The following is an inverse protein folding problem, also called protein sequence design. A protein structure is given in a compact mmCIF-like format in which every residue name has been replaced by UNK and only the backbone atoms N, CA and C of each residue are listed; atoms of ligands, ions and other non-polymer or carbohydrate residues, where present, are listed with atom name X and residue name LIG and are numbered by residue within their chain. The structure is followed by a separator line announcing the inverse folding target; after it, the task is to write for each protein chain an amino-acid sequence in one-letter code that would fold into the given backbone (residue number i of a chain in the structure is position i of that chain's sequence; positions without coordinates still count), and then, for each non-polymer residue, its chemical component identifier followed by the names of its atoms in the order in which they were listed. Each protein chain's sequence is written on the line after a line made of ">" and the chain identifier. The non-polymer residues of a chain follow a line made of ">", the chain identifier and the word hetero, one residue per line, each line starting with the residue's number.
data_IF_914784278245
#
_entry.id   IF_914784278245
#
_cell.length_a   1.000
_cell.length_b   1.000
_cell.length_c   1.000
_cell.angle_alpha   90.00
_cell.angle_beta   90.00
_cell.angle_gamma   90.00
#
_symmetry.space_group_name_H-M   'P 1'
#
loop_
_entity.id
_entity.type
_entity.pdbx_description
1 polymer ?
#
# COMPACT_ATOMS: atom_id res chain seq x y z
N UNK A 1 -13.57 -19.89 -25.45
CA UNK A 1 -14.36 -18.65 -25.32
C UNK A 1 -16.02 -19.68 -24.56
N UNK A 2 -16.06 -19.73 -23.08
CA UNK A 2 -17.89 -20.11 -23.29
C UNK A 2 -18.59 -18.95 -22.59
N UNK A 3 -19.07 -17.98 -23.33
CA UNK A 3 -19.87 -17.04 -22.68
C UNK A 3 -21.14 -17.61 -22.07
N UNK A 4 -20.86 -18.08 -21.04
CA UNK A 4 -22.09 -18.38 -19.84
C UNK A 4 -23.03 -17.33 -19.64
N UNK A 5 -24.00 -17.10 -20.69
CA UNK A 5 -24.83 -16.12 -19.93
C UNK A 5 -25.42 -17.03 -18.34
N UNK A 6 -24.96 -16.30 -17.42
CA UNK A 6 -25.03 -16.79 -16.15
C UNK A 6 -26.25 -15.67 -15.90
N UNK A 7 -27.13 -16.50 -15.27
CA UNK A 7 -28.23 -15.66 -14.54
C UNK A 7 -27.71 -14.71 -13.88
N UNK A 8 -28.03 -13.43 -13.12
CA UNK A 8 -27.74 -12.76 -12.00
C UNK A 8 -28.18 -13.46 -10.41
N UNK A 9 -28.97 -14.50 -10.65
CA UNK A 9 -29.43 -14.96 -9.26
C UNK A 9 -27.84 -15.90 -9.26
N UNK A 10 -27.42 -16.70 -10.09
CA UNK A 10 -26.70 -17.85 -10.48
C UNK A 10 -24.92 -16.91 -9.33
N UNK A 11 -24.86 -15.72 -10.08
CA UNK A 11 -23.77 -14.96 -9.74
C UNK A 11 -24.26 -14.53 -8.36
N UNK A 12 -25.42 -13.94 -7.73
CA UNK A 12 -25.33 -13.76 -6.81
C UNK A 12 -25.18 -14.87 -5.33
N UNK A 13 -25.20 -16.19 -5.69
CA UNK A 13 -24.96 -17.53 -4.81
C UNK A 13 -23.57 -17.74 -5.28
N UNK A 14 -23.09 -17.88 -6.18
CA UNK A 14 -21.60 -18.21 -6.34
C UNK A 14 -20.85 -16.78 -5.19
N UNK A 15 -21.36 -15.65 -5.72
CA UNK A 15 -20.89 -14.41 -4.41
C UNK A 15 -20.90 -14.61 -3.24
N UNK A 16 -22.31 -15.28 -2.73
CA UNK A 16 -22.78 -15.31 -1.29
C UNK A 16 -21.82 -16.76 -0.74
N UNK A 17 -21.26 -17.46 -1.45
CA UNK A 17 -20.70 -19.17 -0.86
C UNK A 17 -19.58 -18.22 -0.20
N UNK A 18 -19.07 -17.62 -1.60
CA UNK A 18 -17.46 -17.42 -1.64
C UNK A 18 -17.37 -16.47 -0.08
N UNK A 19 -18.24 -15.53 -0.55
CA UNK A 19 -18.29 -14.25 0.43
C UNK A 19 -18.53 -14.85 1.83
N UNK A 20 -19.04 -15.65 2.27
CA UNK A 20 -19.95 -15.74 3.90
C UNK A 20 -18.95 -17.28 4.23
N UNK A 21 -18.21 -17.71 2.95
CA UNK A 21 -16.80 -19.24 3.04
C UNK A 21 -15.60 -17.86 3.75
N UNK A 22 -15.45 -16.94 3.52
CA UNK A 22 -14.48 -16.17 3.86
C UNK A 22 -14.44 -15.96 5.22
N UNK A 23 -12.91 -15.88 6.04
CA UNK A 23 -12.97 -15.43 7.37
C UNK A 23 -13.35 -14.09 7.77
N UNK A 24 -14.63 -14.18 8.66
CA UNK A 24 -15.77 -13.07 9.45
C UNK A 24 -16.75 -12.39 8.22
N UNK A 25 -16.74 -13.56 7.20
CA UNK A 25 -17.53 -13.14 6.34
C UNK A 25 -19.21 -12.91 5.99
N UNK A 26 -19.49 -13.80 6.96
CA UNK A 26 -21.13 -13.42 7.63
C UNK A 26 -21.40 -12.58 8.60
N UNK A 27 -20.57 -11.79 8.70
CA UNK A 27 -20.89 -10.47 9.62
C UNK A 27 -21.18 -9.52 8.91
N UNK A 28 -21.16 -9.69 7.38
CA UNK A 28 -22.03 -8.77 6.07
C UNK A 28 -23.33 -9.06 7.07
N UNK A 29 -23.73 -9.72 7.10
CA UNK A 29 -25.68 -10.10 7.36
C UNK A 29 -25.84 -8.74 8.68
N UNK A 30 -24.82 -8.36 9.59
CA UNK A 30 -25.28 -7.61 10.33
C UNK A 30 -24.77 -6.23 10.38
N UNK A 31 -25.14 -5.95 9.23
CA UNK A 31 -24.98 -4.38 8.74
C UNK A 31 -25.87 -3.67 8.82
N UNK A 32 -25.67 -2.75 9.64
CA UNK A 32 -27.07 -1.62 10.19
C UNK A 32 -27.32 -0.83 9.24
N UNK A 33 -27.03 -0.35 8.21
CA UNK A 33 -27.39 0.08 7.21
C UNK A 33 -27.53 1.41 7.72
N UNK A 34 -26.44 1.94 8.99
CA UNK A 34 -26.34 3.23 9.61
C UNK A 34 -25.51 4.72 8.66
N UNK A 35 -24.85 4.14 7.68
CA UNK A 35 -24.36 4.73 6.61
C UNK A 35 -22.34 5.64 6.72
N UNK A 36 -22.31 5.12 8.12
CA UNK A 36 -20.76 5.63 8.62
C UNK A 36 -19.93 5.58 7.75
N UNK A 37 -19.61 4.24 6.60
CA UNK A 37 -18.85 3.32 5.90
C UNK A 37 -19.12 4.91 4.85
N UNK A 38 -20.09 4.77 3.94
CA UNK A 38 -20.25 5.86 2.60
C UNK A 38 -19.97 7.62 2.96
N UNK A 39 -20.41 8.05 4.42
CA UNK A 39 -20.04 9.63 4.53
C UNK A 39 -18.67 9.29 4.97
N UNK A 40 -17.92 8.33 5.52
CA UNK A 40 -15.81 8.69 5.54
C UNK A 40 -15.86 8.34 4.47
N UNK A 41 -15.89 7.76 3.12
CA UNK A 41 -15.43 7.59 2.04
C UNK A 41 -15.18 8.54 1.42
N UNK A 42 -13.61 8.99 1.35
CA UNK A 42 -12.93 10.17 0.02
C UNK A 42 -13.51 10.53 -1.20
N UNK A 43 -13.91 9.04 -1.21
CA UNK A 43 -14.28 8.45 -3.04
C UNK A 43 -16.17 8.74 -2.91
N UNK A 44 -16.43 8.66 -1.86
CA UNK A 44 -18.14 8.46 -1.58
C UNK A 44 -18.67 9.37 -2.47
N UNK A 45 -18.25 10.58 -2.83
CA UNK A 45 -19.02 11.88 -3.64
C UNK A 45 -19.18 11.17 -5.82
N UNK A 46 -17.90 10.38 -5.76
CA UNK A 46 -18.18 9.53 -7.25
C UNK A 46 -18.79 8.74 -7.44
N UNK A 47 -18.97 7.79 -6.37
CA UNK A 47 -19.41 6.27 -6.63
C UNK A 47 -20.90 6.47 -6.91
N UNK A 48 -21.32 6.16 -7.82
CA UNK A 48 -22.58 4.90 -8.13
C UNK A 48 -23.72 4.49 -7.01
N UNK A 49 -22.33 3.61 -6.58
CA UNK A 49 -22.72 2.57 -5.44
C UNK A 49 -21.82 3.02 -4.24
N UNK A 50 -22.02 3.64 -3.49
CA UNK A 50 -20.86 4.07 -2.07
C UNK A 50 -21.60 2.65 -1.55
N UNK A 51 -20.88 2.47 -0.31
CA UNK A 51 -20.55 0.77 0.52
C UNK A 51 -21.68 0.89 0.84
N UNK A 52 -22.58 1.76 1.44
CA UNK A 52 -24.14 1.15 1.84
C UNK A 52 -24.74 1.24 0.69
N UNK A 53 -24.92 1.60 -0.24
CA UNK A 53 -25.66 0.90 -1.35
C UNK A 53 -25.32 -0.10 -1.84
N UNK A 54 -24.58 -0.68 -1.75
CA UNK A 54 -23.75 -2.04 -2.20
C UNK A 54 -24.35 -2.79 -1.41
N UNK A 55 -23.96 -2.56 -0.26
CA UNK A 55 -24.55 -3.74 1.11
C UNK A 55 -26.25 -3.87 0.86
N UNK A 56 -27.22 -3.06 0.66
CA UNK A 56 -28.19 -2.74 0.47
C UNK A 56 -28.67 -3.87 -0.59
N UNK A 57 -27.86 -3.37 -1.93
CA UNK A 57 -28.50 -3.66 -3.13
C UNK A 57 -28.29 -5.44 -2.91
N UNK A 58 -26.97 -5.93 -2.36
CA UNK A 58 -26.57 -6.96 -2.13
C UNK A 58 -27.41 -7.55 -1.52
N UNK A 59 -27.92 -7.10 -0.85
CA UNK A 59 -28.98 -7.92 0.65
C UNK A 59 -31.01 -8.17 -0.37
N UNK A 60 -31.02 -7.19 -1.58
CA UNK A 60 -32.55 -7.32 -2.27
C UNK A 60 -31.70 -7.90 -3.46
N UNK A 61 -30.52 -8.24 -3.68
CA UNK A 61 -30.56 -9.78 -5.17
C UNK A 61 -29.69 -8.84 -5.93
N UNK A 62 -29.87 -7.43 -6.29
CA UNK A 62 -28.97 -6.78 -6.99
C UNK A 62 -27.84 -6.53 -7.26
N UNK A 63 -27.01 -7.57 -7.97
CA UNK A 63 -25.90 -7.89 -8.19
C UNK A 63 -25.33 -7.68 -9.37
N UNK A 64 -25.92 -7.46 -10.15
CA UNK A 64 -25.45 -7.28 -11.74
C UNK A 64 -25.44 -5.49 -11.76
N UNK A 65 -26.10 -4.73 -11.27
CA UNK A 65 -26.09 -3.64 -10.97
C UNK A 65 -24.62 -2.98 -10.22
N UNK A 66 -24.18 -3.69 -9.21
CA UNK A 66 -23.23 -3.14 -8.30
C UNK A 66 -22.04 -3.64 -9.24
N UNK A 67 -22.01 -5.00 -10.04
CA UNK A 67 -20.60 -5.82 -10.82
C UNK A 67 -20.52 -5.06 -12.11
N UNK A 68 -21.37 -4.31 -12.54
CA UNK A 68 -21.58 -3.28 -13.61
C UNK A 68 -20.83 -1.69 -13.53
N UNK A 69 -21.07 -1.59 -12.09
CA UNK A 69 -20.98 0.19 -11.49
C UNK A 69 -19.12 -0.14 -11.23
N UNK A 70 -19.07 2.05 -11.58
CA UNK A 70 -17.69 1.82 -11.30
C UNK A 70 -17.13 1.69 -9.77
N UNK A 71 -18.40 1.77 -9.11
CA UNK A 71 -17.99 2.18 -7.32
C UNK A 71 -16.59 1.05 -6.84
N UNK A 72 -17.08 0.12 -7.29
CA UNK A 72 -16.26 -1.08 -6.54
C UNK A 72 -14.67 -0.56 -6.98
N UNK A 73 -14.59 -0.27 -8.46
CA UNK A 73 -13.01 0.51 -8.56
C UNK A 73 -12.75 1.43 -8.45
N UNK A 74 -14.10 2.71 -7.78
CA UNK A 74 -13.04 3.83 -7.29
C UNK A 74 -12.10 3.37 -5.79
N UNK A 75 -13.10 2.25 -5.19
CA UNK A 75 -12.27 2.01 -3.86
C UNK A 75 -10.86 1.64 -3.67
N UNK A 76 -10.32 2.30 -2.85
CA UNK A 76 -8.60 2.25 -2.34
C UNK A 76 -8.12 1.37 -1.42
N UNK A 77 -9.46 0.28 -1.07
CA UNK A 77 -9.03 -0.60 0.58
C UNK A 77 -8.42 -0.04 1.45
N UNK A 78 -8.91 1.50 1.64
CA UNK A 78 -7.99 2.26 2.62
C UNK A 78 -8.67 1.65 4.28
N UNK A 79 -9.60 0.78 4.03
CA UNK A 79 -9.53 0.75 5.92
C UNK A 79 -10.75 1.67 6.65
N UNK A 80 -10.75 2.97 6.30
CA UNK A 80 -11.56 4.02 6.62
C UNK A 80 -12.98 3.55 7.37
N UNK A 81 -13.45 3.24 5.81
CA UNK A 81 -14.69 2.16 6.21
C UNK A 81 -15.17 0.93 7.35
N UNK A 82 -14.18 0.38 7.37
CA UNK A 82 -13.82 -0.79 8.13
C UNK A 82 -13.54 -0.58 9.38
N UNK A 83 -12.77 0.45 9.72
CA UNK A 83 -12.59 0.78 10.94
C UNK A 83 -13.47 1.53 11.39
N UNK A 84 -14.20 2.80 10.94
CA UNK A 84 -15.59 3.47 11.79
C UNK A 84 -16.65 2.44 11.78
N UNK A 85 -16.75 1.44 11.03
CA UNK A 85 -17.22 0.70 11.18
C UNK A 85 -18.59 0.50 13.14
N UNK A 86 -19.28 0.65 13.33
CA UNK A 86 -19.96 0.24 14.86
C UNK A 86 -19.79 -1.43 14.52
N UNK A 87 -20.45 -2.27 13.62
CA UNK A 87 -20.67 -3.23 13.13
C UNK A 87 -19.56 -4.24 12.73
N UNK A 88 -18.18 -3.77 12.82
CA UNK A 88 -17.21 -3.99 12.24
C UNK A 88 -17.42 -4.87 10.78
N UNK A 89 -17.75 -4.88 9.86
CA UNK A 89 -18.03 -5.16 8.63
C UNK A 89 -16.91 -5.40 8.18
N UNK A 90 -16.51 -6.58 7.69
CA UNK A 90 -15.33 -6.96 6.81
C UNK A 90 -15.43 -6.37 5.13
N UNK A 91 -15.54 -5.04 5.21
CA UNK A 91 -16.00 -4.52 4.07
C UNK A 91 -14.54 -4.20 2.96
N UNK A 92 -13.39 -4.05 3.71
CA UNK A 92 -11.85 -4.08 2.86
C UNK A 92 -11.25 -5.77 2.70
N UNK A 93 -11.47 -6.61 3.49
CA UNK A 93 -10.99 -7.80 3.18
C UNK A 93 -11.69 -8.79 2.55
N UNK A 94 -13.29 -8.68 2.55
CA UNK A 94 -13.78 -9.71 2.28
C UNK A 94 -14.95 -8.97 1.03
N UNK A 95 -15.81 -8.21 1.07
CA UNK A 95 -17.31 -7.48 0.45
C UNK A 95 -16.09 -6.94 -1.00
N UNK A 96 -15.60 -5.81 -0.68
CA UNK A 96 -14.98 -5.20 -2.36
C UNK A 96 -14.29 -5.98 -2.62
N UNK A 97 -13.30 -6.91 -2.30
CA UNK A 97 -12.09 -7.52 -2.95
C UNK A 97 -12.95 -8.55 -3.67
N UNK A 98 -13.89 -9.36 -3.24
CA UNK A 98 -15.08 -10.88 -3.88
C UNK A 98 -15.97 -9.93 -4.92
N UNK A 99 -16.85 -8.36 -4.70
CA UNK A 99 -16.77 -7.92 -5.37
C UNK A 99 -16.32 -7.98 -6.61
N UNK A 100 -15.09 -7.52 -6.52
CA UNK A 100 -14.29 -6.94 -7.32
C UNK A 100 -13.79 -8.32 -8.64
N UNK A 101 -13.54 -9.74 -7.77
CA UNK A 101 -13.15 -10.77 -8.01
C UNK A 101 -14.28 -11.26 -9.20
N UNK A 102 -15.77 -11.52 -8.69
CA UNK A 102 -16.84 -11.93 -9.45
C UNK A 102 -16.97 -10.82 -10.54
N UNK A 103 -16.73 -9.51 -10.55
CA UNK A 103 -16.60 -8.48 -12.00
C UNK A 103 -15.69 -8.95 -12.82
N UNK A 104 -14.91 -9.32 -12.38
CA UNK A 104 -13.57 -10.03 -13.11
C UNK A 104 -13.98 -11.13 -13.98
N UNK A 105 -14.21 -12.01 -13.43
CA UNK A 105 -14.45 -13.47 -13.85
C UNK A 105 -15.80 -13.18 -15.11
N UNK A 106 -16.83 -12.35 -14.78
CA UNK A 106 -17.79 -12.34 -15.57
C UNK A 106 -17.40 -10.75 -16.17
N UNK A 107 -16.39 -10.72 -16.21
CA UNK A 107 -15.52 -9.38 -17.40
C UNK A 107 -16.54 -8.34 -17.29
N UNK A 108 -17.11 -7.83 -16.31
CA UNK A 108 -17.91 -6.68 -15.37
C UNK A 108 -17.13 -5.37 -15.30
N UNK A 109 -17.25 -4.41 -16.42
CA UNK A 109 -16.62 -3.00 -15.63
C UNK A 109 -15.17 -2.76 -15.34
N UNK A 110 -14.32 -3.60 -15.46
CA UNK A 110 -13.10 -4.22 -14.97
C UNK A 110 -11.86 -2.98 -16.12
N UNK A 111 -11.42 -2.27 -15.07
CA UNK A 111 -10.76 -0.65 -16.33
C UNK A 111 -9.57 -1.71 -16.95
N UNK A 112 -9.26 -1.09 -18.33
CA UNK A 112 -8.37 -1.73 -18.67
C UNK A 112 -6.85 -1.33 -18.44
N UNK A 113 -6.60 -0.45 -17.41
CA UNK A 113 -5.48 0.13 -17.09
C UNK A 113 -4.99 -0.71 -15.84
N UNK A 114 -6.15 -1.49 -14.67
CA UNK A 114 -5.58 -2.28 -13.58
C UNK A 114 -5.46 -3.38 -14.43
N UNK A 115 -6.18 -4.07 -15.29
CA UNK A 115 -5.85 -5.46 -16.28
C UNK A 115 -4.71 -5.44 -17.02
N UNK A 116 -3.90 -4.45 -17.46
CA UNK A 116 -2.79 -3.99 -17.60
C UNK A 116 -1.50 -4.75 -16.84
N UNK A 117 -2.28 -3.81 -15.67
CA UNK A 117 -1.35 -3.67 -14.47
C UNK A 117 -1.23 -5.47 -13.84
N UNK A 118 -2.40 -5.95 -13.78
CA UNK A 118 -2.52 -7.49 -12.95
C UNK A 118 -1.82 -8.25 -14.12
N UNK A 119 -2.05 -8.24 -15.54
CA UNK A 119 -1.17 -8.73 -16.88
C UNK A 119 -0.04 -9.06 -16.51
N UNK A 120 0.50 -7.84 -16.15
CA UNK A 120 2.22 -7.63 -16.40
C UNK A 120 2.66 -8.08 -14.97
N UNK A 121 1.66 -8.26 -13.82
CA UNK A 121 2.53 -8.95 -12.79
C UNK A 121 2.51 -10.31 -12.74
N UNK A 122 1.26 -10.96 -13.80
CA UNK A 122 1.57 -12.42 -13.71
C UNK A 122 2.61 -12.95 -14.78
N UNK A 123 3.13 -12.02 -15.80
CA UNK A 123 3.93 -12.40 -16.99
C UNK A 123 5.37 -11.87 -16.42
N UNK A 124 5.64 -10.88 -15.91
CA UNK A 124 7.09 -10.03 -15.34
C UNK A 124 7.22 -9.84 -13.71
N UNK A 125 6.14 -10.56 -13.15
CA UNK A 125 6.09 -10.58 -11.48
C UNK A 125 5.82 -9.17 -10.91
N UNK A 126 6.08 -8.08 -11.89
CA UNK A 126 5.85 -6.96 -11.57
C UNK A 126 5.02 -5.86 -12.36
N UNK A 127 4.39 -5.05 -11.74
CA UNK A 127 2.87 -4.36 -12.11
C UNK A 127 3.67 -3.26 -13.05
N UNK A 128 4.72 -2.87 -13.41
CA UNK A 128 5.61 -1.83 -14.76
C UNK A 128 5.81 -2.86 -16.47
N UNK A 129 5.82 -4.21 -15.84
CA UNK A 129 5.90 -4.78 -17.29
C UNK A 129 7.40 -4.75 -17.35
N UNK A 130 8.38 -4.61 -16.74
CA UNK A 130 9.54 -4.72 -16.40
C UNK A 130 10.09 -5.83 -16.28
N UNK A 131 11.46 -6.15 -16.93
CA UNK A 131 12.52 -7.14 -16.54
C UNK A 131 12.59 -7.23 -15.30
N UNK A 132 12.40 -8.87 -14.68
CA UNK A 132 13.22 -8.99 -13.46
C UNK A 132 14.33 -8.94 -13.25
N UNK A 133 15.42 -8.77 -14.55
CA UNK A 133 16.76 -8.50 -14.08
C UNK A 133 17.53 -7.26 -13.98
N UNK A 134 16.22 -6.11 -14.23
CA UNK A 134 16.15 -4.68 -13.81
C UNK A 134 15.62 -4.19 -12.47
N UNK A 135 15.12 -5.22 -11.45
CA UNK A 135 15.07 -5.28 -10.20
C UNK A 135 15.64 -4.29 -9.43
N UNK A 136 17.12 -4.92 -9.71
CA UNK A 136 18.23 -4.36 -8.82
C UNK A 136 19.03 -3.28 -9.77
N UNK A 137 18.44 -2.21 -10.58
CA UNK A 137 19.18 -1.13 -10.90
C UNK A 137 19.18 -0.53 -9.68
N UNK A 138 18.61 -0.38 -8.84
CA UNK A 138 18.62 0.99 -8.23
C UNK A 138 19.77 0.85 -7.02
N UNK A 139 20.55 -0.37 -6.90
CA UNK A 139 21.68 -0.23 -6.15
C UNK A 139 23.02 0.01 -6.62
N UNK A 140 22.46 0.26 -7.98
CA UNK A 140 24.05 0.88 -8.75
C UNK A 140 24.39 2.50 -8.08
N UNK A 141 23.35 2.56 -7.90
CA UNK A 141 22.62 4.54 -7.38
C UNK A 141 22.69 4.75 -6.36
N UNK A 142 23.26 3.41 -5.55
CA UNK A 142 23.13 3.26 -3.65
C UNK A 142 24.66 4.09 -2.90
N UNK A 143 25.83 3.68 -3.95
CA UNK A 143 27.30 3.79 -3.64
C UNK A 143 27.49 3.28 -2.24
N UNK A 144 26.59 2.36 -2.21
CA UNK A 144 27.03 1.49 -0.89
C UNK A 144 27.28 -0.12 -1.06
N UNK A 145 27.92 -1.29 -1.03
CA UNK A 145 27.94 -2.72 -0.93
C UNK A 145 26.64 -3.46 -0.36
N UNK A 146 25.88 -4.13 -1.20
CA UNK A 146 24.67 -4.76 -1.04
C UNK A 146 24.93 -5.76 -1.17
N UNK A 147 24.44 -7.01 -0.48
CA UNK A 147 25.24 -8.49 -0.62
C UNK A 147 23.26 -8.55 -1.61
N UNK A 148 23.54 -9.12 -2.79
CA UNK A 148 22.78 -9.90 -4.18
C UNK A 148 22.12 -11.64 -3.86
N UNK A 149 21.83 -12.20 -3.06
CA UNK A 149 21.63 -13.42 -2.31
C UNK A 149 21.57 -14.44 -3.04
N UNK A 150 20.97 -14.00 -3.90
CA UNK A 150 20.71 -14.48 -5.49
C UNK A 150 22.04 -15.10 -6.08
N UNK A 151 22.96 -14.49 -5.96
CA UNK A 151 24.71 -14.50 -6.33
C UNK A 151 25.43 -15.35 -5.17
N UNK A 152 25.16 -14.74 -4.10
CA UNK A 152 25.70 -15.28 -2.91
C UNK A 152 25.01 -15.63 -1.60
N UNK A 153 24.72 -16.48 -1.65
CA UNK A 153 23.40 -17.47 -0.60
C UNK A 153 24.11 -17.37 0.99
N UNK A 154 25.27 -16.56 1.39
CA UNK A 154 26.08 -16.11 2.37
C UNK A 154 24.70 -15.43 3.62
N UNK A 155 24.62 -15.83 4.58
CA UNK A 155 23.72 -15.63 5.91
C UNK A 155 23.87 -13.94 6.33
N UNK A 156 22.80 -13.53 6.28
CA UNK A 156 22.92 -11.98 6.49
C UNK A 156 22.01 -11.92 7.52
N UNK A 157 21.55 -10.60 8.50
CA UNK A 157 20.89 -10.43 9.88
C UNK A 157 19.30 -9.90 9.04
N UNK A 158 19.35 -8.98 7.69
CA UNK A 158 18.27 -7.96 7.72
C UNK A 158 17.96 -9.21 6.05
N UNK A 159 16.99 -9.41 5.95
CA UNK A 159 16.43 -9.93 4.29
C UNK A 159 15.54 -7.88 3.67
N UNK A 160 16.05 -6.94 3.00
CA UNK A 160 15.28 -6.07 2.80
C UNK A 160 14.56 -6.36 1.38
N UNK A 161 12.99 -6.26 1.77
CA UNK A 161 12.45 -6.44 0.47
C UNK A 161 12.04 -5.31 -0.10
N UNK A 162 12.08 -4.50 -1.32
CA UNK A 162 12.46 -2.98 -1.53
C UNK A 162 10.60 -3.07 -2.34
N UNK A 163 10.22 -4.32 -2.47
CA UNK A 163 8.98 -4.48 -3.88
C UNK A 163 9.24 -3.39 -4.56
N UNK A 164 8.09 -3.44 -5.54
CA UNK A 164 7.92 -3.26 -7.10
C UNK A 164 8.31 -1.22 -7.16
N UNK A 165 7.37 -0.98 -6.27
CA UNK A 165 8.14 1.07 -6.24
C UNK A 165 9.19 0.70 -6.20
N UNK A 166 9.94 0.57 -4.80
CA UNK A 166 11.30 1.14 -4.70
C UNK A 166 12.19 0.19 -5.69
N UNK A 167 11.88 -1.00 -6.65
CA UNK A 167 12.52 -1.17 -7.42
C UNK A 167 12.61 -0.74 -9.00
N UNK A 168 11.49 -0.18 -9.14
CA UNK A 168 11.25 0.08 -10.43
C UNK A 168 10.64 1.85 -10.63
N UNK A 169 10.07 2.39 -9.54
CA UNK A 169 9.64 3.97 -10.06
C UNK A 169 10.82 4.54 -9.47
N UNK A 170 10.67 5.57 -10.41
CA UNK A 170 11.78 6.59 -10.74
C UNK A 170 12.25 7.36 -9.36
N UNK A 171 10.95 8.08 -8.80
CA UNK A 171 10.84 8.73 -7.22
C UNK A 171 10.85 7.48 -6.50
N UNK A 172 10.12 6.81 -6.28
CA UNK A 172 10.41 5.71 -4.86
C UNK A 172 11.26 4.93 -4.39
N UNK A 173 12.18 4.43 -5.72
CA UNK A 173 13.53 4.26 -5.79
C UNK A 173 14.34 4.61 -4.26
N UNK A 174 14.25 5.84 -4.31
CA UNK A 174 15.07 6.58 -3.35
C UNK A 174 14.96 6.54 -1.98
N UNK A 175 13.82 5.62 -1.32
CA UNK A 175 13.38 5.21 -0.35
C UNK A 175 14.20 3.66 -0.10
N UNK A 176 14.43 3.08 -1.00
CA UNK A 176 15.19 1.77 -1.04
C UNK A 176 17.06 2.51 -0.73
N UNK A 177 17.24 3.11 -1.73
CA UNK A 177 18.67 3.77 -1.91
C UNK A 177 19.05 4.47 -0.38
N UNK A 178 17.68 5.19 0.53
CA UNK A 178 18.43 5.91 1.39
C UNK A 178 18.18 4.94 2.37
N UNK A 179 17.58 3.98 2.54
CA UNK A 179 17.31 2.64 3.60
C UNK A 179 18.91 2.22 3.33
N UNK A 180 19.24 1.38 1.86
CA UNK A 180 20.38 1.17 1.73
C UNK A 180 21.67 1.48 2.54
N UNK A 181 21.58 3.36 2.23
CA UNK A 181 23.15 4.02 2.93
C UNK A 181 22.46 4.00 3.91
N UNK A 182 21.57 4.71 5.12
CA UNK A 182 21.59 3.91 6.79
C UNK A 182 22.09 2.84 7.00
N UNK A 183 21.41 2.07 6.42
CA UNK A 183 22.09 0.50 7.01
C UNK A 183 23.47 0.15 7.14
N UNK A 184 24.07 0.63 5.70
CA UNK A 184 25.38 0.72 5.74
C UNK A 184 26.44 1.48 6.46
N UNK A 185 25.75 3.16 7.04
CA UNK A 185 26.17 3.71 8.05
C UNK A 185 25.77 3.44 9.73
N UNK A 186 24.95 2.24 9.49
CA UNK A 186 24.48 1.27 11.12
C UNK A 186 25.63 0.17 11.28
N UNK A 187 26.48 0.08 10.05
CA UNK A 187 26.80 -1.10 10.05
C UNK A 187 25.86 -2.54 10.16
N UNK A 188 25.21 -2.63 9.56
CA UNK A 188 23.63 -3.26 9.04
C UNK A 188 23.87 -4.50 8.65
N UNK A 189 24.09 -5.63 8.68
CA UNK A 189 24.09 -6.71 7.90
C UNK A 189 23.28 -7.27 7.41
N UNK A 190 22.76 -7.01 5.89
CA UNK A 190 21.89 -6.82 5.07
C UNK A 190 21.93 -7.25 3.94
N UNK A 191 20.84 -7.89 2.81
CA UNK A 191 20.95 -8.03 1.70
C UNK A 191 19.59 -8.38 0.99
N UNK A 192 19.52 -8.32 -0.32
CA UNK A 192 18.51 -8.35 -1.12
C UNK A 192 18.16 -9.55 -1.94
N UNK A 193 16.95 -10.35 -1.90
CA UNK A 193 16.92 -11.10 -2.79
C UNK A 193 17.81 -10.98 -4.28
N UNK A 194 17.67 -9.45 -4.59
CA UNK A 194 17.77 -9.67 -6.32
C UNK A 194 16.40 -9.80 -7.41
N UNK A 195 16.84 -10.40 -8.27
CA UNK A 195 15.88 -10.76 -9.36
C UNK A 195 15.18 -11.55 -9.61
N UNK A 196 15.26 -12.22 -8.38
CA UNK A 196 14.47 -13.51 -8.10
C UNK A 196 13.06 -13.19 -7.23
N UNK A 197 12.60 -11.91 -7.20
CA UNK A 197 11.93 -11.23 -5.65
C UNK A 197 10.88 -11.02 -7.24
N UNK A 198 9.47 -11.29 -6.95
CA UNK A 198 8.55 -10.60 -7.32
C UNK A 198 7.97 -10.00 -6.15
N UNK A 199 6.90 -9.07 -6.76
CA UNK A 199 5.38 -8.62 -5.97
C UNK A 199 4.74 -9.64 -4.74
N UNK A 200 5.15 -9.01 -3.45
CA UNK A 200 3.81 -9.63 -2.59
C UNK A 200 2.69 -9.74 -2.59
N UNK A 201 1.89 -8.79 -3.27
CA UNK A 201 0.70 -9.11 -4.21
C UNK A 201 -0.40 -8.71 -3.52
N UNK A 202 -0.46 -8.14 -2.07
CA UNK A 202 -1.59 -7.32 -1.09
C UNK A 202 -2.87 -6.63 -2.38
N UNK A 203 -2.03 -6.10 -3.08
CA UNK A 203 -2.77 -5.23 -3.59
C UNK A 203 -3.67 -5.49 -4.94
N UNK A 204 -3.07 -7.26 -5.33
CA UNK A 204 -3.79 -8.32 -6.49
C UNK A 204 -4.57 -8.39 -5.52
N UNK A 205 -4.59 -9.25 -4.55
CA UNK A 205 -5.77 -9.78 -3.35
C UNK A 205 -7.00 -8.89 -3.13
N UNK A 206 -6.51 -7.40 -2.96
CA UNK A 206 -7.41 -6.15 -3.15
C UNK A 206 -8.44 -6.03 -4.17
N UNK A 207 -7.24 -5.98 -5.04
CA UNK A 207 -7.74 -5.70 -6.52
C UNK A 207 -9.17 -6.88 -7.23
N UNK A 208 -9.36 -8.26 -6.17
CA UNK A 208 -9.98 -8.94 -7.17
C UNK A 208 -9.30 -10.13 -7.14
N UNK A 209 -7.78 -10.09 -7.23
CA UNK A 209 -7.12 -11.23 -7.94
C UNK A 209 -6.74 -12.15 -6.90
N UNK A 210 -7.56 -12.88 -6.30
CA UNK A 210 -7.10 -13.97 -5.31
C UNK A 210 -6.28 -14.69 -5.53
N UNK A 211 -6.15 -15.33 -6.96
CA UNK A 211 -5.56 -17.00 -7.54
C UNK A 211 -4.05 -16.13 -7.87
N UNK A 212 -3.98 -14.88 -8.67
CA UNK A 212 -2.64 -13.91 -8.66
C UNK A 212 -1.84 -13.99 -7.25
N UNK A 213 -2.29 -13.60 -6.43
CA UNK A 213 -2.03 -13.60 -4.99
C UNK A 213 -1.15 -14.59 -4.57
N UNK A 214 -2.45 -15.48 -4.28
CA UNK A 214 -2.02 -16.74 -3.77
C UNK A 214 -0.87 -17.65 -4.62
N UNK A 215 -0.47 -17.75 -5.61
CA UNK A 215 0.43 -17.61 -6.73
C UNK A 215 1.62 -16.90 -6.38
N UNK A 216 1.84 -15.47 -6.36
CA UNK A 216 2.75 -14.99 -5.87
C UNK A 216 2.76 -15.08 -4.98
N UNK A 217 2.43 -15.19 -3.24
CA UNK A 217 2.81 -15.96 -2.62
C UNK A 217 3.37 -17.21 -2.13
N UNK A 218 3.20 -18.09 -3.14
CA UNK A 218 3.63 -19.50 -2.50
C UNK A 218 4.64 -19.43 -3.80
N UNK A 219 5.42 -18.77 -4.74
CA UNK A 219 6.49 -18.53 -5.69
C UNK A 219 7.47 -17.63 -4.55
N UNK A 220 6.92 -16.50 -3.90
CA UNK A 220 7.85 -15.52 -3.06
C UNK A 220 8.30 -16.61 -1.41
N UNK A 221 7.71 -17.51 -1.13
CA UNK A 221 7.80 -18.33 -0.10
C UNK A 221 8.86 -19.23 -0.32
N UNK A 222 8.84 -19.82 -1.81
CA UNK A 222 9.87 -20.89 -2.24
C UNK A 222 10.91 -19.85 -2.34
N UNK A 223 11.21 -18.61 -2.70
CA UNK A 223 12.35 -18.57 -3.00
C UNK A 223 12.86 -17.61 -1.41
N UNK A 224 12.16 -17.60 -0.27
CA UNK A 224 12.44 -17.23 0.46
C UNK A 224 13.27 -18.04 1.92
N UNK A 225 13.00 -19.52 1.10
CA UNK A 225 13.27 -20.47 2.01
C UNK A 225 14.56 -20.67 1.58
N UNK A 226 15.41 -20.23 0.32
CA UNK A 226 16.87 -20.79 -0.36
C UNK A 226 17.42 -19.76 0.30
N UNK A 227 17.23 -18.89 1.44
CA UNK A 227 18.21 -18.03 2.38
C UNK A 227 17.80 -17.83 3.67
N UNK A 228 19.08 -17.81 4.55
CA UNK A 228 19.27 -17.85 5.52
C UNK A 228 19.50 -15.94 6.44
N UNK A 229 18.13 -15.85 6.90
CA UNK A 229 17.92 -14.63 7.52
C UNK A 229 16.67 -14.53 8.90
N UNK A 230 17.19 -13.59 9.58
CA UNK A 230 16.60 -13.56 10.82
C UNK A 230 15.68 -12.86 10.96
N UNK A 231 15.49 -11.41 10.01
CA UNK A 231 14.46 -10.61 9.77
C UNK A 231 14.03 -9.98 8.36
N UNK A 232 12.75 -9.75 7.77
CA UNK A 232 12.39 -9.11 6.67
C UNK A 232 12.23 -7.81 7.17
N UNK A 233 13.20 -6.74 6.47
CA UNK A 233 12.52 -5.17 6.69
C UNK A 233 12.06 -4.84 5.08
N UNK A 234 10.95 -3.91 5.22
CA UNK A 234 10.34 -3.62 4.17
C UNK A 234 10.02 -2.15 4.28
N UNK A 235 10.14 -1.21 3.27
CA UNK A 235 9.89 0.40 3.06
C UNK A 235 8.30 0.10 2.42
N UNK A 236 7.33 -0.75 2.35
CA UNK A 236 6.36 -0.88 1.75
C UNK A 236 5.18 -1.24 2.95
N UNK A 237 4.21 -0.73 3.47
CA UNK A 237 3.10 -0.72 4.39
C UNK A 237 2.13 -2.13 3.80
N UNK A 238 2.39 -2.13 1.96
CA UNK A 238 1.36 -3.23 1.76
C UNK A 238 1.71 -4.63 1.88
N UNK A 239 3.32 -4.57 1.55
CA UNK A 239 3.69 -5.69 1.88
C UNK A 239 4.27 -6.41 2.88
N UNK A 240 4.32 -5.45 4.19
CA UNK A 240 4.40 -5.51 5.13
C UNK A 240 2.93 -6.37 5.88
N UNK A 241 1.38 -5.15 5.51
CA UNK A 241 0.78 -6.17 5.52
C UNK A 241 0.40 -7.51 5.29
N UNK A 242 0.64 -8.06 3.78
CA UNK A 242 0.89 -9.36 3.71
C UNK A 242 1.47 -10.27 4.11
N UNK A 243 2.44 -9.77 4.00
CA UNK A 243 3.39 -10.65 5.19
C UNK A 243 3.25 -10.52 6.73
N UNK A 244 2.48 -9.91 7.38
CA UNK A 244 1.94 -10.30 8.90
C UNK A 244 0.49 -10.67 8.89
N UNK A 245 -0.51 -10.66 8.15
CA UNK A 245 -1.70 -10.75 7.99
C UNK A 245 -2.50 -11.69 7.12
N UNK A 246 -1.56 -11.59 5.77
CA UNK A 246 -2.44 -12.67 4.56
C UNK A 246 -1.42 -14.21 4.26
N UNK A 247 -0.08 -13.62 4.23
CA UNK A 247 0.83 -14.77 4.34
C UNK A 247 0.69 -15.84 5.23
N UNK A 248 0.35 -16.12 6.47
CA UNK A 248 0.17 -17.05 7.26
C UNK A 248 -0.85 -17.77 7.39
N UNK A 249 -2.13 -17.57 6.65
CA UNK A 249 -3.11 -17.54 6.18
C UNK A 249 -2.86 -18.90 5.24
N UNK A 250 -2.09 -18.22 4.31
CA UNK A 250 -1.47 -19.67 3.17
C UNK A 250 -0.31 -20.72 3.84
N UNK A 251 -0.38 -20.42 5.47
CA UNK A 251 1.08 -21.33 5.97
C UNK A 251 2.84 -20.39 5.95
N UNK A 252 2.67 -19.45 5.86
CA UNK A 252 4.04 -19.00 5.42
C UNK A 252 4.16 -17.67 6.74
N UNK A 253 4.77 -18.18 7.56
CA UNK A 253 5.26 -17.16 8.61
C UNK A 253 6.51 -16.65 8.84
N UNK A 254 6.57 -15.10 8.58
CA UNK A 254 8.44 -14.28 8.73
C UNK A 254 8.24 -13.73 10.03
N UNK A 255 9.52 -13.40 10.74
CA UNK A 255 9.52 -11.73 11.52
C UNK A 255 9.57 -10.60 10.51
N UNK A 256 8.69 -9.81 10.25
CA UNK A 256 8.85 -8.73 9.43
C UNK A 256 8.77 -7.75 10.32
N UNK A 257 9.35 -6.35 10.04
CA UNK A 257 9.16 -4.96 10.23
C UNK A 257 9.09 -4.11 9.26
N UNK A 258 8.03 -2.96 9.29
CA UNK A 258 8.29 -1.72 8.29
C UNK A 258 9.46 -1.02 8.93
N UNK A 259 10.00 -0.64 7.59
CA UNK A 259 11.45 0.04 8.03
C UNK A 259 11.34 0.96 9.05
N UNK A 260 10.28 2.21 9.56
CA UNK A 260 10.35 2.95 10.37
C UNK A 260 10.03 2.07 12.04
N UNK A 261 9.46 0.81 11.79
CA UNK A 261 9.87 0.14 13.18
C UNK A 261 11.36 -0.27 13.37
N UNK A 262 11.96 -0.85 12.59
CA UNK A 262 13.32 -1.12 12.78
C UNK A 262 14.27 0.55 13.10
N UNK A 263 13.90 1.28 12.14
CA UNK A 263 14.81 2.55 11.92
C UNK A 263 14.21 3.46 13.50
N UNK A 264 13.09 3.32 14.27
CA UNK A 264 12.69 3.43 15.69
C UNK A 264 13.70 2.80 16.75
N UNK A 265 13.80 1.04 16.61
CA UNK A 265 14.46 0.60 16.94
C UNK A 265 15.90 1.07 17.37
N UNK A 266 16.29 1.41 16.31
CA UNK A 266 18.00 1.91 16.22
C UNK A 266 18.19 3.19 16.41
N UNK A 267 17.11 4.03 17.20
CA UNK A 267 17.33 5.84 17.01
C UNK A 267 18.15 5.95 17.67
N UNK A 268 18.59 5.54 18.92
CA UNK A 268 19.93 5.63 19.94
C UNK A 268 20.92 5.50 18.97
N UNK A 269 21.31 4.70 18.45
CA UNK A 269 22.61 4.23 17.39
C UNK A 269 22.43 5.31 16.14
N UNK A 270 21.08 6.14 16.12
CA UNK A 270 20.71 6.78 14.56
C UNK A 270 21.10 8.25 15.18
N UNK A 271 20.78 8.89 16.36
CA UNK A 271 20.88 10.04 16.98
C UNK A 271 22.75 10.63 16.73
N UNK A 272 23.41 10.07 17.42
CA UNK A 272 25.01 10.55 17.05
C UNK A 272 25.31 10.33 15.86
N UNK A 273 24.59 10.13 14.44
CA UNK A 273 24.71 10.35 13.47
C UNK A 273 24.30 11.54 12.45
N UNK A 274 23.38 11.66 13.32
CA UNK A 274 22.91 13.07 13.18
C UNK A 274 23.63 14.83 13.11
N UNK A 275 24.16 14.59 12.31
CA UNK A 275 25.33 16.38 11.59
C UNK A 275 24.62 17.18 11.25
N UNK A 276 23.36 17.09 10.27
CA UNK A 276 23.26 18.22 10.15
C UNK A 276 21.94 18.28 10.36
N UNK A 277 21.13 20.00 10.60
CA UNK A 277 19.76 20.25 11.37
C UNK A 277 18.91 20.22 10.14
N UNK A 278 17.73 19.69 10.25
CA UNK A 278 16.77 19.61 9.36
C UNK A 278 15.03 21.12 9.51
N UNK A 279 16.05 22.25 9.17
CA UNK A 279 15.20 23.44 10.10
C UNK A 279 14.11 23.93 9.60
N UNK A 280 12.85 22.58 8.82
CA UNK A 280 11.67 22.73 8.41
C UNK A 280 10.41 21.92 9.29
N UNK A 281 9.27 23.03 8.82
CA UNK A 281 7.81 22.88 9.06
C UNK A 281 7.63 21.00 8.81
N UNK A 282 7.69 20.20 9.66
CA UNK A 282 7.10 18.80 8.96
C UNK A 282 5.99 18.50 9.32
N UNK A 283 4.64 17.57 8.78
CA UNK A 283 3.79 17.10 8.94
C UNK A 283 3.72 15.47 8.66
N UNK A 284 2.90 14.56 9.09
CA UNK A 284 3.24 13.26 8.90
C UNK A 284 2.03 13.08 7.89
N UNK A 285 1.81 12.17 6.64
CA UNK A 285 0.78 10.82 6.29
C UNK A 285 0.48 9.85 6.88
N UNK A 286 -0.18 9.48 7.57
CA UNK A 286 -0.37 8.28 8.15
C UNK A 286 -0.98 6.88 7.19
N UNK A 287 -0.04 6.21 6.70
CA UNK A 287 0.03 5.06 5.30
C UNK A 287 -1.20 4.08 5.93
N UNK A 288 -2.53 4.07 5.06
CA UNK A 288 -3.64 3.05 5.38
C UNK A 288 -3.18 2.08 5.77
N UNK A 289 -2.24 1.10 5.71
CA UNK A 289 -1.99 0.16 5.92
C UNK A 289 -0.80 -0.24 7.45
N UNK A 290 -0.30 0.73 7.42
CA UNK A 290 0.48 0.86 8.33
C UNK A 290 0.25 0.86 9.76
N UNK A 291 -1.10 2.53 9.85
CA UNK A 291 -1.77 2.77 10.81
C UNK A 291 -3.02 1.88 10.83
N UNK A 292 -3.97 2.43 10.09
CA UNK A 292 -5.37 1.96 9.95
C UNK A 292 -5.08 0.49 10.69
N UNK A 293 -4.65 -0.80 9.50
CA UNK A 293 -4.46 -2.32 9.79
C UNK A 293 -3.99 -2.67 10.67
N UNK A 294 -2.82 -2.20 10.73
CA UNK A 294 -1.22 -2.89 11.56
C UNK A 294 -0.89 -1.68 12.93
N UNK A 295 -1.88 -0.94 13.03
CA UNK A 295 -1.38 -0.23 14.14
C UNK A 295 -0.09 0.91 14.68
N UNK A 296 0.89 0.99 13.93
CA UNK A 296 1.68 1.47 13.29
C UNK A 296 1.25 3.02 13.45
N UNK A 297 1.87 3.64 14.76
CA UNK A 297 1.43 4.94 14.23
C UNK A 297 2.36 5.98 15.16
N UNK A 298 3.48 5.41 16.42
CA UNK A 298 4.03 6.13 16.76
C UNK A 298 5.73 6.51 16.27
N UNK A 299 5.87 5.29 15.91
CA UNK A 299 7.45 4.82 15.34
C UNK A 299 7.66 6.07 14.08
N UNK A 300 7.31 6.41 13.40
CA UNK A 300 7.27 7.16 12.35
C UNK A 300 7.73 8.66 13.15
N UNK A 301 6.61 8.87 13.70
CA UNK A 301 6.41 10.53 14.78
C UNK A 301 7.94 10.72 15.61
N UNK A 302 8.04 9.54 16.35
CA UNK A 302 9.29 9.57 17.37
C UNK A 302 10.43 9.66 16.39
N UNK A 303 10.71 8.79 15.49
CA UNK A 303 11.87 9.27 14.56
C UNK A 303 11.97 10.77 13.68
N UNK A 304 10.83 11.46 13.49
CA UNK A 304 11.07 12.72 13.13
C UNK A 304 11.13 13.74 14.36
N UNK A 305 10.27 13.57 15.42
CA UNK A 305 10.58 14.40 17.15
C UNK A 305 12.10 14.59 17.19
N UNK A 306 12.87 13.29 16.96
CA UNK A 306 13.93 13.08 17.40
C UNK A 306 15.11 13.95 16.70
N UNK A 307 14.92 14.52 15.70
CA UNK A 307 15.64 15.25 14.33
C UNK A 307 15.84 16.80 14.90
N UNK A 308 16.79 16.83 15.25
CA UNK A 308 17.14 18.33 15.21
C UNK A 308 16.60 19.10 14.14
N UNK A 309 16.07 20.65 15.01
CA UNK A 309 15.87 21.95 14.49
C UNK A 309 14.49 21.33 13.26
N UNK A 310 13.81 20.04 13.55
CA UNK A 310 12.73 19.61 12.78
C UNK A 310 12.12 20.23 13.82
N UNK A 311 10.79 21.12 12.74
CA UNK A 311 9.04 21.25 13.64
C UNK A 311 8.15 20.38 13.09
N UNK A 312 8.09 19.28 14.19
CA UNK A 312 7.09 18.80 13.87
C UNK A 312 5.16 19.16 14.23
N UNK A 313 4.56 19.23 13.29
CA UNK A 313 3.22 19.39 13.76
C UNK A 313 1.97 18.52 13.12
N UNK A 314 1.02 18.18 13.14
CA UNK A 314 0.26 17.30 12.82
C UNK A 314 -1.10 18.13 11.86
N UNK A 315 -1.93 17.18 11.29
CA UNK A 315 -2.65 17.79 10.21
C UNK A 315 -3.71 17.25 11.39
N UNK A 316 -5.38 18.07 10.56
CA UNK A 316 -6.29 17.67 11.52
C UNK A 316 -6.93 16.16 11.83
N UNK A 317 -6.30 15.81 10.43
CA UNK A 317 -7.04 14.26 10.33
C UNK A 317 -5.34 13.25 10.59
N UNK A 318 -5.23 12.61 11.54
CA UNK A 318 -4.33 11.81 11.45
C UNK A 318 -4.87 10.33 12.47
N UNK A 319 -3.49 9.65 12.19
CA UNK A 319 -3.76 8.12 12.57
C UNK A 319 -4.78 7.41 12.30
N UNK A 320 -5.93 6.78 12.63
CA UNK A 320 -7.13 6.60 12.03
C UNK A 320 -8.12 7.31 11.40
N UNK A 321 -8.38 8.57 11.44
CA UNK A 321 -8.85 9.31 10.56
C UNK A 321 -8.05 10.40 9.84
N UNK A 322 -6.69 9.93 9.17
CA UNK A 322 -6.07 10.22 7.90
C UNK A 322 -6.66 9.14 6.66
N UNK A 323 -6.81 10.58 6.00
CA UNK A 323 -7.03 10.69 4.40
C UNK A 323 -6.61 9.89 3.78
N UNK A 324 -7.14 8.96 2.69
CA UNK A 324 -6.15 7.99 1.94
C UNK A 324 -5.48 8.84 0.89
N UNK A 325 -4.19 8.19 0.66
CA UNK A 325 -3.66 8.91 -0.51
C UNK A 325 -3.88 8.31 -2.14
N UNK A 326 -4.94 7.25 -2.07
CA UNK A 326 -6.18 6.93 -3.48
C UNK A 326 -5.12 5.82 -3.87
N UNK A 327 -4.36 5.66 -3.90
CA UNK A 327 -3.11 4.54 -4.29
C UNK A 327 -3.33 2.76 -4.10
N UNK A 328 -3.81 2.74 -2.85
CA UNK A 328 -4.39 1.40 -2.56
C UNK A 328 -5.25 0.40 -3.45
N UNK A 329 -5.86 -0.62 -2.90
CA UNK A 329 -6.49 -1.61 -4.29
C UNK A 329 -6.54 -1.48 -5.62
N UNK A 330 -5.39 -1.19 -5.75
CA UNK A 330 -5.67 -0.72 -7.70
C UNK A 330 -5.44 0.55 -7.99
N UNK A 331 -5.34 1.69 -7.00
CA UNK A 331 -6.02 2.77 -7.33
C UNK A 331 -4.86 3.77 -8.02
N UNK A 332 -3.53 3.08 -7.75
CA UNK A 332 -2.16 3.76 -8.35
C UNK A 332 -2.25 3.50 -9.68
N UNK A 333 -2.76 2.44 -10.46
CA UNK A 333 -3.37 2.56 -11.74
C UNK A 333 -4.55 3.29 -12.25
N UNK A 334 -5.61 3.77 -11.62
CA UNK A 334 -6.51 4.67 -12.02
C UNK A 334 -6.89 5.54 -11.79
N UNK A 335 -5.85 6.54 -12.62
CA UNK A 335 -5.99 7.90 -12.49
C UNK A 335 -6.83 8.03 -13.66
N UNK A 336 -6.57 8.14 -14.89
CA UNK A 336 -7.72 8.01 -16.09
C UNK A 336 -8.99 7.60 -16.09
N UNK A 337 -9.07 6.38 -15.04
CA UNK A 337 -10.50 5.88 -15.04
C UNK A 337 -11.07 6.69 -13.99
N UNK A 338 -10.63 6.83 -12.46
CA UNK A 338 -10.83 7.48 -11.80
C UNK A 338 -11.42 9.29 -11.91
N UNK A 339 -10.93 9.69 -12.85
CA UNK A 339 -10.73 11.20 -13.56
C UNK A 339 -12.42 11.33 -13.97
N UNK A 340 -12.87 10.00 -14.58
CA UNK A 340 -14.35 10.34 -14.82
C UNK A 340 -15.49 10.18 -13.75
N UNK A 341 -15.15 10.17 -12.74
CA UNK A 341 -16.32 10.15 -12.01
C UNK A 341 -15.84 11.12 -10.73
N UNK A 342 -14.95 11.64 -10.67
CA UNK A 342 -14.24 12.50 -9.78
C UNK A 342 -13.49 13.64 -9.63
N UNK A 343 -13.75 14.66 -9.04
CA UNK A 343 -13.00 15.92 -9.83
C UNK A 343 -11.89 16.31 -8.86
N UNK A 344 -11.66 15.55 -7.57
CA UNK A 344 -10.73 16.11 -6.79
C UNK A 344 -10.78 14.81 -6.42
N UNK A 345 -8.90 14.50 -5.82
CA UNK A 345 -8.60 13.08 -6.01
C UNK A 345 -8.34 13.05 -3.98
N UNK A 346 -8.65 12.33 -3.61
CA UNK A 346 -7.99 12.46 -1.83
C UNK A 346 -6.60 12.73 -1.78
N UNK A 347 -5.67 12.34 -2.57
CA UNK A 347 -4.12 13.19 -2.58
C UNK A 347 -4.16 14.41 -2.76
N UNK A 348 -4.83 14.95 -3.11
CA UNK A 348 -5.05 16.41 -3.29
C UNK A 348 -5.46 17.33 -2.34
N UNK A 349 -6.54 16.54 -1.68
CA UNK A 349 -7.48 16.85 -0.49
C UNK A 349 -6.27 16.84 0.72
N UNK A 350 -5.55 15.58 0.76
CA UNK A 350 -4.21 15.30 1.86
C UNK A 350 -3.28 16.42 1.65
N UNK A 351 -2.39 17.04 0.51
CA UNK A 351 -1.86 17.83 -0.11
C UNK A 351 -2.16 19.51 0.78
N UNK A 352 -3.59 19.54 0.60
CA UNK A 352 -4.43 20.72 0.90
C UNK A 352 -4.37 21.01 2.29
N UNK A 353 -4.47 19.97 3.00
CA UNK A 353 -4.88 20.22 4.29
C UNK A 353 -3.83 20.02 5.20
N UNK A 354 -2.21 19.32 4.49
CA UNK A 354 -0.74 19.89 4.51
C UNK A 354 -0.19 21.41 4.88
N UNK A 355 -0.60 21.45 3.74
CA UNK A 355 -0.69 23.25 3.66
C UNK A 355 -1.28 23.89 4.25
N UNK A 356 -2.59 23.91 4.60
CA UNK A 356 -3.29 24.91 5.45
C UNK A 356 -2.62 24.63 7.20
N UNK A 357 -2.01 23.88 7.42
CA UNK A 357 -0.78 23.93 8.32
C UNK A 357 0.22 24.58 8.18
N UNK A 358 0.55 25.01 7.26
CA UNK A 358 1.72 25.54 6.69
C UNK A 358 2.79 25.06 6.81
N UNK A 359 2.90 23.23 6.34
CA UNK A 359 4.09 22.57 6.17
C UNK A 359 5.09 22.37 5.22
N UNK A 360 5.71 22.44 5.53
CA UNK A 360 7.03 22.26 4.48
C UNK A 360 7.32 21.01 3.75
N UNK A 361 6.84 20.13 4.67
CA UNK A 361 7.41 18.88 4.26
C UNK A 361 6.01 18.04 4.67
N UNK A 362 5.57 17.46 3.65
CA UNK A 362 4.56 15.87 4.19
C UNK A 362 5.84 15.04 3.78
N UNK A 363 5.69 14.26 5.16
CA UNK A 363 6.43 13.09 5.36
C UNK A 363 5.46 12.13 5.50
N UNK A 364 6.27 10.84 4.80
CA UNK A 364 5.79 10.22 3.85
C UNK A 364 6.26 8.23 4.60
N UNK A 365 5.71 7.22 4.64
CA UNK A 365 6.34 6.08 5.09
C UNK A 365 5.65 4.91 3.95
N UNK A 366 5.70 5.29 3.02
CA UNK A 366 4.81 4.02 1.55
C UNK A 366 5.56 4.74 0.36
N UNK A 367 5.92 3.98 -0.57
CA UNK A 367 6.71 3.93 -1.31
C UNK A 367 5.72 4.75 -2.55
N UNK A 368 4.04 4.29 -2.67
CA UNK A 368 3.48 4.52 -3.05
C UNK A 368 2.44 5.87 -2.99
N UNK A 369 2.56 6.33 -1.50
CA UNK A 369 2.72 7.97 -1.42
C UNK A 369 3.57 8.43 -1.75
N UNK A 370 4.42 8.57 -1.81
CA UNK A 370 5.66 9.57 -2.62
C UNK A 370 5.05 9.95 -4.35
N UNK A 371 4.21 8.51 -4.97
CA UNK A 371 4.07 8.63 -6.31
C UNK A 371 2.67 9.30 -6.37
N UNK A 372 1.73 9.15 -5.37
CA UNK A 372 0.19 9.39 -4.90
C UNK A 372 0.42 11.03 -4.51
N UNK A 373 1.27 11.68 -4.22
CA UNK A 373 1.30 13.19 -3.27
C UNK A 373 2.20 13.32 -3.93
N UNK A 374 3.47 13.62 -4.88
CA UNK A 374 3.90 14.09 -5.73
C UNK A 374 3.21 14.48 -6.65
N UNK A 375 2.56 13.59 -7.44
CA UNK A 375 1.34 13.58 -8.48
C UNK A 375 0.23 14.95 -8.14
N UNK A 376 -0.51 14.68 -7.07
CA UNK A 376 -0.97 16.04 -6.79
C UNK A 376 -0.27 17.42 -6.31
N UNK A 377 1.08 17.03 -5.92
CA UNK A 377 1.76 18.54 -5.77
C UNK A 377 1.87 19.41 -7.44
N UNK A 378 1.91 18.11 -8.37
CA UNK A 378 1.70 19.05 -9.72
C UNK A 378 0.85 19.35 -10.29
N UNK A 379 -0.07 18.67 -10.04
CA UNK A 379 -1.89 18.74 -10.53
C UNK A 379 -2.29 20.06 -9.55
N UNK A 380 -1.70 20.50 -8.52
CA UNK A 380 -2.27 21.64 -8.08
C UNK A 380 -1.33 22.78 -8.13
N UNK A 381 -0.02 22.60 -9.44
CA UNK A 381 0.94 23.69 -9.15
C UNK A 381 1.33 23.81 -7.85
N UNK A 382 1.72 23.68 -6.82
CA UNK A 382 2.29 23.08 -5.59
C UNK A 382 4.21 22.92 -5.39
N UNK A 383 4.72 22.79 -6.93
CA UNK A 383 6.16 22.58 -6.99
C UNK A 383 6.85 23.93 -6.17
N UNK A 384 7.76 23.63 -5.10
CA UNK A 384 8.67 24.35 -4.30
C UNK A 384 7.96 24.71 -3.24
N UNK A 385 6.46 24.95 -2.90
CA UNK A 385 5.99 25.03 -2.03
C UNK A 385 5.71 24.00 -0.84
N UNK A 386 5.86 22.66 -0.91
CA UNK A 386 5.70 21.59 -0.31
C UNK A 386 6.55 20.20 -0.90
N UNK A 387 7.55 19.80 0.05
CA UNK A 387 8.34 18.66 -0.21
C UNK A 387 7.40 17.22 0.12
N UNK A 388 7.59 16.48 -0.66
CA UNK A 388 7.22 14.70 -0.43
C UNK A 388 8.38 14.07 -0.16
N UNK A 389 8.52 13.36 1.08
CA UNK A 389 9.50 12.90 1.46
C UNK A 389 9.46 11.55 2.62
N UNK A 390 10.35 10.64 1.80
CA UNK A 390 9.89 9.55 2.77
C UNK A 390 10.69 9.33 4.19
N UNK A 391 10.58 9.15 5.41
CA UNK A 391 11.20 9.50 6.69
C UNK A 391 12.59 8.96 6.28
N UNK A 392 12.96 7.77 5.46
CA UNK A 392 14.60 7.42 5.44
C UNK A 392 15.17 8.38 4.48
N UNK A 393 14.28 9.47 3.43
CA UNK A 393 14.78 10.06 2.77
C UNK A 393 15.56 11.60 3.87
N UNK A 394 15.02 11.79 4.75
CA UNK A 394 15.05 13.11 5.94
C UNK A 394 15.79 12.58 6.70
N UNK A 395 15.99 11.26 7.30
CA UNK A 395 16.92 10.99 8.15
C UNK A 395 18.15 10.38 7.16
N UNK A 396 18.47 10.26 6.44
CA UNK A 396 19.78 10.29 5.49
C UNK A 396 20.26 11.69 4.91
N UNK A 397 19.21 12.84 4.85
CA UNK A 397 20.15 14.51 4.67
C UNK A 397 20.58 14.80 6.21
N UNK A 398 19.82 13.88 7.26
CA UNK A 398 20.35 14.69 8.54
C UNK A 398 21.78 13.98 9.43
N UNK A 399 22.15 12.45 8.72
CA UNK A 399 22.89 12.02 8.80
C UNK A 399 24.19 12.62 7.50
N UNK A 400 24.28 13.11 6.42
CA UNK A 400 25.10 13.69 6.20
C UNK A 400 25.15 12.45 4.75
N UNK A 401 24.25 12.23 4.41
CA UNK A 401 24.04 11.23 3.63
C UNK A 401 24.62 12.13 1.62
#
# INVERSE_FOLDING_TARGET
>A
MVQTDVEAKDLYEIFKEKVYGMVDGEKIKQCLQCGTCSASCPFGEGMDYNTRKMIAAMKIGDFDEILSGHGIWLCTSCYICTTRCPAKIPLTDVMVPVLRETAMLYEKGVPLELQKALENVARYGNPFGESPKKRINWVKETGVPIKILQKDKKPVNILLIPECFCAYHQRAKNVAISLAKIFHKLNVDFGIIGPDEKCIGDSKRLAGEFGLFEMLAEYNAKQLKKYNFDIIITPDPHAYNAFVNEYPKLGYTYKVLHHTQYLFQRLDDLKPLFKKEFPYKVTYHDPCYLGRRNKVFDAPREILKSINGLNFIEMPRTREDALCCGGGGGGVWLDSFSRKYIKERPAEKRVKEALSIGAEVLAVACPIDITMFEDAVKVLNLEGKIRIMDISEILLEVIGG
#
